data_IF_804008396562
#
_entry.id   IF_804008396562
#
_cell.length_a   1.000
_cell.length_b   1.000
_cell.length_c   1.000
_cell.angle_alpha   90.00
_cell.angle_beta   90.00
_cell.angle_gamma   90.00
#
_symmetry.space_group_name_H-M   'P 1'
#
loop_
_entity.id
_entity.type
_entity.pdbx_description
1 polymer ?
#
# COMPACT_ATOMS: atom_id res chain seq x y z
N UNK A 1 3.16 6.76 -6.38
CA UNK A 1 3.83 5.50 -6.02
C UNK A 1 2.52 4.68 -7.06
N UNK A 2 3.57 4.16 -8.16
CA UNK A 2 2.37 2.93 -8.57
C UNK A 2 3.38 1.01 -8.33
N UNK A 3 2.72 0.33 -8.40
CA UNK A 3 3.22 -0.80 -8.15
C UNK A 3 2.32 -1.70 -8.74
N UNK A 4 3.59 -2.32 -9.60
CA UNK A 4 2.89 -3.57 -10.82
C UNK A 4 2.84 -4.84 -10.04
N UNK A 5 2.45 -5.83 -9.72
CA UNK A 5 2.50 -6.93 -9.02
C UNK A 5 1.50 -8.15 -9.61
N UNK A 6 1.96 -9.67 -8.72
CA UNK A 6 0.92 -10.80 -9.03
C UNK A 6 -0.44 -10.61 -8.15
N UNK A 7 -1.77 -11.20 -8.70
CA UNK A 7 -2.95 -10.27 -8.03
C UNK A 7 -2.62 -10.72 -6.50
N UNK A 8 -2.06 -11.71 -5.78
CA UNK A 8 -1.84 -12.09 -4.46
C UNK A 8 -1.32 -10.80 -3.28
N UNK A 9 -0.18 -10.52 -4.30
CA UNK A 9 0.49 -9.18 -3.59
C UNK A 9 -0.25 -8.21 -3.63
N UNK A 10 -0.84 -7.44 -4.68
CA UNK A 10 -1.78 -6.38 -4.38
C UNK A 10 -3.07 -7.18 -3.95
N UNK A 11 -3.71 -7.90 -3.42
CA UNK A 11 -4.38 -8.35 -2.38
C UNK A 11 -3.11 -8.17 -0.77
N UNK A 12 -2.36 -8.70 -0.78
CA UNK A 12 -1.91 -8.39 0.21
C UNK A 12 -1.48 -7.04 0.69
N UNK A 13 -1.03 -5.66 -0.36
CA UNK A 13 -0.98 -4.73 -0.20
C UNK A 13 -2.32 -3.85 0.47
N UNK A 14 -3.57 -4.18 -0.41
CA UNK A 14 -4.79 -4.02 -0.18
C UNK A 14 -5.32 -3.86 1.48
N UNK A 15 -5.10 -5.44 1.95
CA UNK A 15 -5.54 -5.87 3.23
C UNK A 15 -4.41 -5.16 4.26
N UNK A 16 -3.29 -5.06 4.00
CA UNK A 16 -2.12 -4.29 4.83
C UNK A 16 -2.90 -2.98 5.24
N UNK A 17 -3.15 -2.32 4.09
CA UNK A 17 -4.00 -0.83 4.04
C UNK A 17 -5.34 -1.04 4.85
N UNK A 18 -5.93 -1.62 5.53
CA UNK A 18 -6.73 -1.92 6.19
C UNK A 18 -6.92 -2.85 7.29
N UNK A 19 -5.59 -3.21 7.80
CA UNK A 19 -5.21 -3.72 9.30
C UNK A 19 -4.32 -3.61 9.68
N UNK A 20 -3.20 -2.58 8.78
CA UNK A 20 -2.14 -2.08 9.84
C UNK A 20 -2.28 -0.71 10.04
N UNK A 21 -2.16 -0.06 11.50
CA UNK A 21 -2.09 1.00 11.76
C UNK A 21 -1.34 2.12 10.88
N UNK A 22 0.02 1.63 10.05
CA UNK A 22 1.17 2.63 9.79
C UNK A 22 0.43 2.71 8.15
N UNK A 23 0.36 1.42 7.77
CA UNK A 23 -0.42 1.51 6.15
C UNK A 23 -1.66 1.85 6.27
N UNK A 24 -2.69 1.73 7.07
CA UNK A 24 -3.84 2.95 7.32
C UNK A 24 -3.38 4.33 6.97
N UNK A 25 -2.43 5.17 8.32
CA UNK A 25 -1.74 6.05 8.00
C UNK A 25 -1.52 6.48 6.33
N UNK A 26 -1.05 5.30 5.80
CA UNK A 26 -1.19 5.99 4.07
C UNK A 26 -1.81 5.81 3.73
N UNK A 27 -2.86 5.15 3.27
CA UNK A 27 -4.48 5.08 2.84
C UNK A 27 -5.30 5.91 3.16
N UNK A 28 -5.09 6.93 4.59
CA UNK A 28 -5.48 8.11 4.60
C UNK A 28 -5.47 9.06 3.83
N UNK A 29 -3.74 9.08 3.67
CA UNK A 29 -2.69 10.18 2.83
C UNK A 29 -2.91 9.84 1.35
N UNK A 30 -3.78 9.52 1.15
CA UNK A 30 -3.25 9.10 -0.57
C UNK A 30 -5.09 8.77 -1.14
N UNK A 31 -5.10 8.65 -2.38
CA UNK A 31 -5.93 8.43 -3.06
C UNK A 31 -5.38 7.04 -3.70
N UNK A 32 -6.08 6.23 -3.42
CA UNK A 32 -6.22 4.65 -4.12
C UNK A 32 -6.65 3.95 -5.03
N UNK A 33 -6.06 4.41 -6.09
CA UNK A 33 -6.66 3.42 -7.41
C UNK A 33 -6.34 2.07 -7.88
N UNK A 34 -7.28 0.79 -7.97
CA UNK A 34 -6.76 -0.22 -7.88
C UNK A 34 -6.79 -1.05 -9.09
N UNK A 35 -6.34 -2.36 -9.93
CA UNK A 35 -6.42 -3.00 -10.72
C UNK A 35 -6.05 -4.58 -10.30
N UNK A 36 -6.28 -5.38 -10.58
CA UNK A 36 -6.10 -6.85 -10.39
C UNK A 36 -4.46 -7.04 -10.28
N UNK A 37 -3.64 -6.13 -11.04
CA UNK A 37 -2.56 -5.96 -10.99
C UNK A 37 -1.42 -4.79 -10.70
N UNK A 38 -2.38 -4.01 -10.43
CA UNK A 38 -1.65 -2.54 -10.11
C UNK A 38 -2.77 -2.30 -8.79
N UNK A 39 -1.74 -1.38 -8.18
CA UNK A 39 -2.00 -0.04 -7.10
C UNK A 39 -1.39 0.68 -6.92
N UNK A 40 -2.16 2.16 -7.46
CA UNK A 40 -1.47 3.26 -7.96
C UNK A 40 -1.83 4.25 -6.20
N UNK A 41 -1.17 4.69 -5.84
CA UNK A 41 -1.26 5.72 -4.77
C UNK A 41 -0.61 7.01 -5.07
N UNK A 42 -1.76 8.42 -5.02
CA UNK A 42 -2.00 9.64 -5.58
C UNK A 42 -1.89 10.53 -4.25
N UNK A 43 -0.76 10.73 -3.80
CA UNK A 43 -0.69 11.43 -2.67
C UNK A 43 -1.92 12.92 -2.50
N UNK A 44 -2.42 12.83 -1.93
CA UNK A 44 -2.97 13.92 -1.31
C UNK A 44 -2.64 14.60 -0.22
N UNK A 45 -1.98 14.74 0.68
CA UNK A 45 -0.97 15.14 1.45
C UNK A 45 0.70 14.60 1.14
N UNK A 46 1.79 15.14 1.99
CA UNK A 46 2.84 14.95 1.58
C UNK A 46 3.09 13.50 2.69
N UNK A 47 3.64 12.42 1.86
CA UNK A 47 4.46 11.39 2.34
C UNK A 47 5.51 11.17 1.72
N UNK A 48 5.95 10.29 2.84
CA UNK A 48 7.53 10.32 3.39
C UNK A 48 8.58 9.14 2.57
N UNK A 49 9.64 9.14 2.44
CA UNK A 49 10.64 8.05 2.19
C UNK A 49 9.40 6.65 3.62
N UNK A 50 9.95 7.25 4.20
CA UNK A 50 9.80 6.73 5.81
C UNK A 50 8.37 5.60 5.54
N UNK A 51 7.37 6.45 5.48
CA UNK A 51 5.62 5.83 4.94
C UNK A 51 6.40 4.65 3.91
N UNK A 52 6.72 5.01 3.03
CA UNK A 52 6.76 3.74 1.64
C UNK A 52 7.30 2.25 2.46
N UNK A 53 8.73 2.93 2.80
CA UNK A 53 9.63 1.64 4.16
C UNK A 53 8.59 1.00 4.71
N UNK A 54 7.66 1.52 5.86
CA UNK A 54 6.73 0.73 6.50
C UNK A 54 6.00 -0.27 5.78
N UNK A 55 4.98 0.44 4.81
CA UNK A 55 4.59 0.12 3.48
C UNK A 55 5.03 -1.18 3.36
N UNK A 56 5.82 -1.06 3.13
CA UNK A 56 6.59 -2.43 2.15
C UNK A 56 6.89 -3.54 3.23
N UNK A 57 7.42 -3.18 4.33
CA UNK A 57 7.64 -3.92 5.80
C UNK A 57 6.42 -5.04 6.19
N UNK A 58 5.30 -3.84 6.16
CA UNK A 58 4.18 -4.72 6.53
C UNK A 58 3.24 -5.61 5.44
N UNK A 59 3.45 -4.96 4.54
CA UNK A 59 3.16 -5.90 3.12
C UNK A 59 3.54 -7.32 3.16
N UNK A 60 4.90 -7.63 3.49
CA UNK A 60 5.82 -8.68 3.49
C UNK A 60 5.22 -10.22 4.73
N UNK A 61 4.42 -9.16 5.62
CA UNK A 61 3.88 -10.31 6.25
C UNK A 61 2.63 -10.92 6.12
N UNK A 62 2.29 -10.43 4.81
CA UNK A 62 1.01 -11.01 3.95
C UNK A 62 1.08 -11.88 2.59
N UNK A 63 2.50 -11.69 2.81
CA UNK A 63 3.33 -12.80 1.22
C UNK A 63 3.59 -13.71 1.75
N UNK A 64 3.05 -14.61 1.81
CA UNK A 64 3.46 -16.07 2.16
C UNK A 64 4.20 -16.94 0.76
#
# INVERSE_FOLDING_TARGET
MKITAQPQIIKAILESLTTNVSAQGISMRCKIVQTETTVEFIPLEKVTPQDWFWLGYFVREYVE
#
